data_IF_863201008676
#
_entry.id   IF_863201008676
#
_cell.length_a   1.000
_cell.length_b   1.000
_cell.length_c   1.000
_cell.angle_alpha   90.00
_cell.angle_beta   90.00
_cell.angle_gamma   90.00
#
_symmetry.space_group_name_H-M   'P 1'
#
loop_
_entity.id
_entity.type
_entity.pdbx_description
1 polymer ?
#
# COMPACT_ATOMS: atom_id res chain seq x y z
N UNK A 1 14.47 -15.98 11.66
CA UNK A 1 13.02 -15.51 12.44
C UNK A 1 12.17 -15.48 11.55
N UNK A 2 11.45 -15.93 12.94
CA UNK A 2 9.77 -16.51 12.23
C UNK A 2 9.51 -15.45 11.01
N UNK A 3 9.53 -14.20 11.32
CA UNK A 3 9.18 -13.19 10.70
C UNK A 3 9.48 -12.68 9.43
N UNK A 4 10.32 -13.69 9.10
CA UNK A 4 11.00 -13.56 7.55
C UNK A 4 10.49 -14.70 6.62
N UNK A 5 9.42 -15.27 7.43
CA UNK A 5 8.68 -16.48 6.23
C UNK A 5 7.22 -15.43 6.22
N UNK A 6 7.27 -15.77 4.55
CA UNK A 6 6.42 -14.97 3.71
C UNK A 6 4.83 -14.98 3.96
N UNK A 7 4.71 -16.10 5.09
CA UNK A 7 3.02 -16.04 5.41
C UNK A 7 3.21 -15.60 7.18
N UNK A 8 4.12 -15.08 7.93
CA UNK A 8 4.09 -14.57 8.83
C UNK A 8 3.57 -12.68 8.79
N UNK A 9 2.72 -12.31 9.41
CA UNK A 9 1.91 -11.20 9.70
C UNK A 9 2.61 -10.40 10.14
N UNK A 10 3.21 -9.35 9.61
CA UNK A 10 4.28 -8.61 10.66
C UNK A 10 3.25 -7.54 11.67
N UNK A 11 3.83 -7.98 12.83
CA UNK A 11 2.97 -6.27 13.94
C UNK A 11 3.99 -4.92 13.58
N UNK A 12 3.59 -3.84 14.30
CA UNK A 12 4.02 -2.48 13.83
C UNK A 12 5.64 -2.67 14.04
N UNK A 13 5.97 -2.91 15.45
CA UNK A 13 7.20 -3.07 15.74
C UNK A 13 8.06 -3.96 14.72
N UNK A 14 7.58 -5.02 14.16
CA UNK A 14 8.61 -5.58 13.51
C UNK A 14 9.02 -5.60 12.33
N UNK A 15 8.10 -4.04 11.53
CA UNK A 15 8.30 -3.61 10.63
C UNK A 15 9.73 -2.64 10.17
N UNK A 16 10.13 -1.95 11.23
CA UNK A 16 11.31 -1.46 11.53
C UNK A 16 12.65 -2.42 10.79
N UNK A 17 12.34 -4.03 11.89
CA UNK A 17 13.24 -4.94 11.05
C UNK A 17 13.11 -5.62 9.68
N UNK A 18 12.39 -5.03 9.10
CA UNK A 18 12.20 -5.73 7.54
C UNK A 18 12.57 -4.08 6.79
N UNK A 19 12.33 -3.19 7.26
CA UNK A 19 12.71 -1.62 6.61
C UNK A 19 13.96 -1.21 6.44
N UNK A 20 14.93 -2.12 7.41
CA UNK A 20 16.19 -1.79 7.06
C UNK A 20 16.76 -2.58 6.04
N UNK A 21 16.26 -3.66 5.51
CA UNK A 21 16.62 -4.50 4.26
C UNK A 21 17.55 -3.64 2.68
N UNK A 22 17.04 -2.97 2.58
CA UNK A 22 17.04 -2.38 1.40
C UNK A 22 18.66 -1.20 1.49
N UNK A 23 18.78 -0.73 2.97
CA UNK A 23 20.27 -0.58 3.22
C UNK A 23 21.19 -1.53 3.35
N UNK A 24 20.91 -2.30 3.79
CA UNK A 24 21.51 -3.89 3.97
C UNK A 24 22.10 -4.12 2.54
N UNK A 25 21.42 -4.44 1.77
CA UNK A 25 21.28 -4.86 0.21
C UNK A 25 22.07 -3.52 -0.39
N UNK A 26 22.28 -2.54 -0.19
CA UNK A 26 22.73 -1.49 -0.68
C UNK A 26 24.24 -2.06 -0.34
N UNK A 27 24.63 -1.70 1.11
CA UNK A 27 25.70 -1.99 1.71
C UNK A 27 26.21 -3.00 0.87
N UNK A 28 25.47 -4.28 1.34
CA UNK A 28 26.37 -6.00 0.15
C UNK A 28 26.37 -5.47 -1.37
N UNK A 29 25.88 -5.12 -1.83
CA UNK A 29 26.47 -5.01 -2.95
C UNK A 29 27.78 -4.15 -3.69
N UNK A 30 27.78 -3.06 -2.61
CA UNK A 30 28.78 -2.51 -2.68
C UNK A 30 30.19 -2.58 -2.45
N UNK A 31 30.06 -3.74 -1.11
CA UNK A 31 31.37 -4.14 -0.82
C UNK A 31 32.06 -5.15 -1.07
N UNK A 32 30.68 -6.16 -1.51
CA UNK A 32 30.82 -7.40 -2.23
C UNK A 32 30.86 -7.91 -2.96
N UNK A 33 30.55 -6.48 -4.87
CA UNK A 33 30.36 -6.84 -5.70
C UNK A 33 31.36 -6.03 -6.35
N UNK A 34 31.69 -5.93 -7.98
CA UNK A 34 32.41 -4.68 -8.77
C UNK A 34 31.63 -4.16 -9.42
N UNK A 35 29.81 -3.78 -9.27
CA UNK A 35 28.94 -3.37 -10.06
C UNK A 35 28.78 -1.79 -9.51
N UNK A 36 28.50 -1.45 -10.53
CA UNK A 36 28.33 -0.17 -10.41
C UNK A 36 27.53 0.55 -9.28
N UNK A 37 27.74 1.65 -8.48
CA UNK A 37 27.39 2.31 -7.22
C UNK A 37 25.77 2.60 -7.79
N UNK A 38 25.02 2.51 -8.53
CA UNK A 38 23.70 3.01 -8.84
C UNK A 38 23.17 1.81 -8.79
N UNK A 39 23.83 0.70 -9.23
CA UNK A 39 23.10 -0.77 -8.55
C UNK A 39 23.10 -0.63 -6.93
N UNK A 40 23.70 -0.47 -6.24
CA UNK A 40 23.08 -0.30 -4.76
C UNK A 40 22.34 0.87 -4.50
N UNK A 41 22.18 1.68 -5.06
CA UNK A 41 21.50 2.78 -5.03
C UNK A 41 19.77 2.48 -5.55
N UNK A 42 19.79 1.68 -6.70
CA UNK A 42 18.57 1.31 -7.26
C UNK A 42 18.01 0.19 -5.87
N UNK A 43 18.76 -0.81 -5.37
CA UNK A 43 19.02 -1.73 -3.91
C UNK A 43 18.12 -0.52 -2.60
N UNK A 44 18.80 0.55 -2.63
CA UNK A 44 18.39 0.98 -1.61
C UNK A 44 16.53 1.62 -1.98
N UNK A 45 16.41 2.29 -2.77
CA UNK A 45 15.39 2.81 -3.76
C UNK A 45 14.17 2.14 -3.94
N UNK A 46 14.22 0.91 -3.80
CA UNK A 46 13.39 0.30 -4.77
C UNK A 46 11.72 -0.23 -3.71
N UNK A 47 11.75 0.33 -2.49
CA UNK A 47 10.67 0.65 -1.97
C UNK A 47 10.28 2.17 -1.61
N UNK A 48 10.67 2.49 -2.44
CA UNK A 48 10.65 4.48 -2.05
C UNK A 48 9.26 4.40 -3.25
N UNK A 49 8.59 5.58 -3.24
CA UNK A 49 7.70 6.07 -3.91
C UNK A 49 7.18 7.36 -4.42
N UNK A 50 7.05 7.68 -5.53
CA UNK A 50 7.29 8.90 -5.82
C UNK A 50 6.26 9.95 -5.24
N UNK A 51 5.44 10.02 -4.30
CA UNK A 51 5.30 10.73 -3.57
C UNK A 51 5.23 10.57 -2.33
N UNK A 52 6.70 10.02 -1.97
CA UNK A 52 7.07 10.02 -0.61
C UNK A 52 6.69 9.11 0.52
N UNK A 53 5.91 8.25 0.01
CA UNK A 53 5.14 7.46 0.90
C UNK A 53 6.49 6.50 1.56
N UNK A 54 7.10 5.85 0.48
CA UNK A 54 8.02 4.65 0.88
C UNK A 54 9.38 4.77 1.84
N UNK A 55 10.00 3.61 1.92
CA UNK A 55 10.78 3.58 2.62
C UNK A 55 12.27 2.98 2.24
N UNK A 56 13.67 3.13 2.81
CA UNK A 56 13.75 3.85 4.19
C UNK A 56 14.11 4.88 4.22
N UNK A 57 14.28 6.15 3.04
CA UNK A 57 14.74 6.91 3.27
C UNK A 57 13.30 7.80 2.50
N UNK A 58 12.25 7.63 2.48
CA UNK A 58 11.22 8.84 2.66
C UNK A 58 11.57 9.87 1.58
N UNK A 59 11.95 9.10 0.22
CA UNK A 59 12.16 10.21 -1.09
C UNK A 59 11.11 10.86 -1.56
N UNK A 60 10.36 11.42 -2.25
CA UNK A 60 9.71 12.21 -3.40
C UNK A 60 10.88 12.44 -4.40
N UNK A 61 9.92 12.34 -5.67
CA UNK A 61 10.51 11.70 -7.16
C UNK A 61 11.56 12.59 -7.32
N UNK A 62 12.04 13.34 -7.36
CA UNK A 62 13.44 14.14 -7.53
C UNK A 62 14.89 13.16 -6.55
N UNK A 63 14.61 12.82 -5.80
CA UNK A 63 15.28 11.72 -4.53
C UNK A 63 15.22 10.62 -5.24
N UNK A 64 14.67 9.73 -6.18
CA UNK A 64 14.44 8.67 -6.82
C UNK A 64 14.94 8.56 -7.86
N UNK A 65 16.19 7.68 -8.14
CA UNK A 65 16.91 7.08 -9.48
C UNK A 65 15.64 6.72 -10.39
N UNK A 66 16.24 6.45 -11.53
CA UNK A 66 15.53 5.93 -12.61
C UNK A 66 15.96 4.59 -12.32
N UNK A 67 16.65 3.51 -11.89
CA UNK A 67 16.89 2.16 -11.73
C UNK A 67 16.06 2.31 -10.82
N UNK A 68 15.97 3.14 -9.25
CA UNK A 68 14.96 2.75 -8.05
C UNK A 68 13.77 2.71 -8.64
N UNK A 69 12.91 3.52 -9.55
CA UNK A 69 11.70 3.57 -9.88
C UNK A 69 11.87 2.40 -10.97
N UNK A 70 12.23 1.88 -11.54
CA UNK A 70 12.35 0.47 -12.39
C UNK A 70 12.16 -0.56 -11.60
N UNK A 71 12.64 -1.06 -10.70
CA UNK A 71 12.85 -1.63 -9.96
C UNK A 71 11.90 -1.40 -8.71
N UNK A 72 11.18 -0.38 -8.21
CA UNK A 72 10.18 -0.60 -7.24
C UNK A 72 8.86 -0.87 -8.15
N UNK A 73 8.68 -0.16 -9.26
CA UNK A 73 7.53 -1.00 -9.89
C UNK A 73 7.64 -2.49 -10.34
N UNK A 74 8.72 -2.94 -10.39
CA UNK A 74 8.92 -4.50 -10.68
C UNK A 74 8.84 -5.25 -9.53
N UNK A 75 9.26 -4.78 -8.27
CA UNK A 75 8.91 -5.68 -6.93
C UNK A 75 7.64 -5.53 -7.14
N UNK A 76 7.12 -4.38 -7.08
CA UNK A 76 5.26 -4.43 -6.54
C UNK A 76 4.48 -5.46 -7.64
N UNK A 77 4.94 -5.21 -9.02
CA UNK A 77 4.55 -6.20 -9.62
C UNK A 77 4.33 -7.59 -9.36
N UNK A 78 5.92 -8.21 -8.68
CA UNK A 78 6.30 -9.41 -8.72
C UNK A 78 5.14 -9.74 -7.54
N UNK A 79 5.45 -8.63 -6.74
CA UNK A 79 4.64 -9.14 -5.37
C UNK A 79 2.64 -9.36 -5.45
N UNK A 80 2.43 -8.66 -7.00
CA UNK A 80 1.13 -9.27 -7.06
C UNK A 80 0.86 -10.51 -7.77
N UNK A 81 1.84 -10.73 -8.53
CA UNK A 81 1.92 -12.05 -9.78
C UNK A 81 2.01 -13.06 -9.05
N UNK A 82 3.02 -12.95 -7.71
CA UNK A 82 3.44 -13.83 -6.60
C UNK A 82 2.02 -14.66 -5.58
N UNK A 83 0.96 -13.37 -5.75
CA UNK A 83 0.25 -13.98 -4.17
C UNK A 83 -1.38 -13.98 -4.69
N UNK A 84 -1.60 -13.93 -6.29
CA UNK A 84 -2.90 -13.21 -7.19
C UNK A 84 -2.85 -14.66 -8.03
N UNK A 85 -1.81 -14.86 -8.95
CA UNK A 85 -2.66 -16.67 -9.47
C UNK A 85 -3.88 -16.80 -9.22
N UNK A 86 -5.32 -16.69 -9.75
CA UNK A 86 -4.94 -16.33 -11.76
C UNK A 86 -5.83 -14.89 -11.64
N UNK A 87 -5.54 -13.81 -10.69
CA UNK A 87 -6.22 -13.09 -11.14
C UNK A 87 -4.87 -11.79 -11.21
N UNK A 88 -3.88 -11.95 -11.66
CA UNK A 88 -2.94 -10.99 -11.22
C UNK A 88 -2.99 -10.09 -11.94
N UNK A 89 -3.34 -10.06 -13.41
CA UNK A 89 -3.37 -9.19 -14.54
C UNK A 89 -4.79 -7.77 -13.92
N UNK A 90 -5.48 -8.36 -13.18
CA UNK A 90 -6.77 -7.67 -12.69
C UNK A 90 -6.69 -6.82 -11.83
N UNK A 91 -5.41 -7.15 -10.80
CA UNK A 91 -5.13 -6.64 -9.75
C UNK A 91 -4.30 -5.47 -10.27
N UNK A 92 -3.28 -6.14 -10.90
CA UNK A 92 -2.22 -5.17 -11.49
C UNK A 92 -2.85 -3.88 -11.88
N UNK A 93 -3.66 -4.00 -12.97
CA UNK A 93 -4.51 -3.36 -13.56
C UNK A 93 -4.87 -2.27 -12.50
N UNK A 94 -5.50 -2.56 -11.04
CA UNK A 94 -6.23 -2.01 -10.28
C UNK A 94 -5.21 -1.50 -9.83
N UNK A 95 -4.33 -1.88 -8.78
CA UNK A 95 -3.18 -1.60 -7.77
C UNK A 95 -2.14 -0.26 -8.95
N UNK A 96 -2.09 -0.22 -9.66
CA UNK A 96 -1.96 1.16 -10.37
C UNK A 96 -2.58 2.67 -10.88
N UNK A 97 -3.71 1.88 -10.96
CA UNK A 97 -5.05 3.28 -11.33
C UNK A 97 -5.41 3.91 -9.87
N UNK A 98 -5.05 3.43 -8.90
CA UNK A 98 -5.60 4.23 -7.39
C UNK A 98 -5.19 4.86 -7.01
N UNK A 99 -3.84 4.52 -7.10
CA UNK A 99 -2.67 5.58 -6.71
C UNK A 99 -1.78 5.86 -7.93
N UNK A 100 -2.08 6.66 -8.85
CA UNK A 100 -1.33 6.42 -9.82
C UNK A 100 0.46 7.36 -9.55
N UNK A 101 0.20 8.17 -8.47
CA UNK A 101 1.42 9.47 -8.17
C UNK A 101 2.24 8.37 -7.61
N UNK A 102 2.35 6.97 -6.86
CA UNK A 102 3.32 6.13 -6.32
C UNK A 102 4.23 5.72 -7.14
N UNK A 103 3.91 5.50 -8.23
CA UNK A 103 4.98 5.10 -9.74
C UNK A 103 5.43 5.92 -10.65
N UNK A 104 6.36 6.17 -11.16
CA UNK A 104 6.37 6.42 -12.77
C UNK A 104 5.36 5.65 -13.27
N UNK A 105 4.84 6.86 -14.42
CA UNK A 105 4.25 6.22 -15.36
C UNK A 105 4.58 5.51 -17.03
N UNK A 106 5.81 5.92 -17.33
CA UNK A 106 6.48 5.15 -18.17
C UNK A 106 6.65 3.90 -17.94
N UNK A 107 6.76 3.70 -16.50
CA UNK A 107 7.38 2.25 -16.23
C UNK A 107 6.28 1.31 -16.16
N UNK A 108 5.31 2.16 -15.46
CA UNK A 108 3.44 1.28 -15.23
C UNK A 108 3.29 0.34 -16.45
N UNK A 109 3.40 1.38 -17.61
CA UNK A 109 2.86 1.63 -18.56
C UNK A 109 3.22 0.61 -19.59
N UNK A 110 4.58 0.17 -19.17
CA UNK A 110 5.68 -0.40 -19.97
C UNK A 110 4.96 -2.11 -19.69
N UNK A 111 5.15 -2.03 -18.19
CA UNK A 111 4.09 -3.38 -17.26
C UNK A 111 2.91 -4.08 -17.45
N UNK A 112 1.82 -2.87 -17.85
CA UNK A 112 0.33 -2.81 -17.55
C UNK A 112 0.02 -3.44 -18.82
N UNK A 113 0.40 -2.11 -20.26
CA UNK A 113 0.19 -2.77 -21.51
C UNK A 113 -0.10 -3.64 -22.03
N UNK A 114 0.94 -4.70 -22.18
CA UNK A 114 0.83 -6.13 -22.68
C UNK A 114 -0.20 -6.97 -21.89
N UNK A 115 -0.25 -6.85 -20.33
CA UNK A 115 -1.39 -7.75 -19.35
C UNK A 115 -2.39 -7.75 -19.55
N UNK A 116 -3.30 -6.15 -20.58
CA UNK A 116 -4.31 -6.12 -20.76
C UNK A 116 -5.24 -7.07 -21.27
N UNK A 117 -4.33 -8.09 -22.61
CA UNK A 117 -5.00 -8.92 -23.04
C UNK A 117 -4.96 -10.72 -22.86
N UNK A 118 -4.39 -10.42 -20.81
CA UNK A 118 -4.59 -11.52 -20.30
C UNK A 118 -5.66 -11.10 -19.06
N UNK A 119 -5.97 -9.53 -18.73
CA UNK A 119 -7.19 -9.76 -18.41
C UNK A 119 -8.56 -9.99 -18.29
N UNK A 120 -9.49 -10.49 -17.35
CA UNK A 120 -10.13 -11.14 -17.98
C UNK A 120 -10.81 -12.47 -16.65
N UNK A 121 -9.77 -12.27 -15.86
CA UNK A 121 -9.88 -14.09 -15.07
C UNK A 121 -10.39 -14.15 -13.50
N UNK A 122 -10.76 -12.43 -13.10
CA UNK A 122 -11.61 -12.38 -11.58
C UNK A 122 -12.44 -13.80 -11.16
N UNK A 123 -11.99 -14.06 -10.61
CA UNK A 123 -12.60 -15.34 -10.24
C UNK A 123 -13.74 -14.97 -9.35
N UNK A 124 -14.63 -16.09 -9.59
CA UNK A 124 -16.51 -15.68 -8.64
C UNK A 124 -15.68 -15.56 -6.94
N UNK A 125 -16.38 -15.22 -6.51
CA UNK A 125 -16.70 -14.91 -4.84
C UNK A 125 -18.26 -15.17 -4.63
N UNK A 126 -18.45 -15.83 -3.20
CA UNK A 126 -19.69 -15.74 -2.94
C UNK A 126 -19.69 -14.05 -2.44
N UNK A 127 -21.45 -13.66 -3.33
CA UNK A 127 -22.11 -12.72 -2.97
C UNK A 127 -21.90 -12.32 -1.39
N UNK A 128 -21.81 -13.42 -0.27
CA UNK A 128 -22.15 -12.22 0.82
C UNK A 128 -20.79 -12.51 1.05
N UNK A 129 -19.54 -12.82 1.45
CA UNK A 129 -18.16 -13.23 1.86
C UNK A 129 -18.11 -11.59 1.09
N UNK A 130 -18.12 -11.41 -0.41
CA UNK A 130 -17.70 -10.23 -0.76
C UNK A 130 -18.28 -8.83 -0.07
N UNK A 131 -19.31 -8.95 0.24
CA UNK A 131 -19.86 -7.74 0.83
C UNK A 131 -19.47 -7.60 2.37
N UNK A 132 -19.60 -8.81 3.04
CA UNK A 132 -18.68 -8.40 4.60
C UNK A 132 -17.45 -7.70 4.40
N UNK A 133 -16.59 -8.39 3.54
CA UNK A 133 -15.50 -7.84 3.58
C UNK A 133 -15.38 -6.40 2.80
N UNK A 134 -16.40 -5.64 1.94
CA UNK A 134 -16.55 -4.71 1.70
C UNK A 134 -16.77 -3.88 3.16
N UNK A 135 -18.10 -4.39 3.59
CA UNK A 135 -18.40 -3.64 4.89
C UNK A 135 -16.85 -3.25 6.02
N UNK A 136 -16.49 -4.60 6.24
CA UNK A 136 -14.89 -4.39 6.81
C UNK A 136 -14.25 -3.03 6.67
N UNK A 137 -13.87 -3.15 4.78
CA UNK A 137 -12.97 -2.16 4.78
C UNK A 137 -13.68 -0.95 4.96
N UNK A 138 -14.95 -0.71 4.02
CA UNK A 138 -16.04 0.49 4.26
C UNK A 138 -15.99 1.05 6.00
N UNK A 139 -15.69 0.65 7.01
CA UNK A 139 -15.83 0.72 8.61
C UNK A 139 -14.64 1.50 9.00
N UNK A 140 -13.57 0.59 8.31
CA UNK A 140 -12.24 0.90 9.04
C UNK A 140 -11.47 2.24 8.17
N UNK A 141 -11.95 2.23 6.82
CA UNK A 141 -11.61 3.50 6.03
C UNK A 141 -12.37 5.18 6.97
N UNK A 142 -13.84 4.67 7.37
CA UNK A 142 -14.61 5.41 7.96
C UNK A 142 -14.07 5.89 9.29
N UNK A 143 -13.42 4.76 10.29
CA UNK A 143 -12.87 5.02 11.53
C UNK A 143 -11.29 5.91 11.11
N UNK A 144 -10.28 5.18 10.03
CA UNK A 144 -9.54 5.67 9.98
C UNK A 144 -9.31 7.71 9.48
N UNK A 145 -10.25 7.75 8.57
CA UNK A 145 -10.36 9.01 8.40
C UNK A 145 -10.76 9.95 9.99
N UNK A 146 -11.71 9.73 10.89
CA UNK A 146 -12.06 10.69 11.87
C UNK A 146 -10.67 10.78 12.86
N UNK A 147 -9.95 9.33 13.15
CA UNK A 147 -8.68 9.82 13.88
C UNK A 147 -7.61 10.20 13.37
N UNK A 148 -7.71 10.38 11.35
CA UNK A 148 -6.40 11.02 10.88
C UNK A 148 -6.80 12.88 10.84
N UNK A 149 -8.21 12.92 11.13
CA UNK A 149 -9.13 14.53 10.71
C UNK A 149 -8.49 14.82 12.64
N UNK A 150 -8.64 13.90 13.56
CA UNK A 150 -7.88 14.59 15.12
C UNK A 150 -6.73 15.16 15.06
N UNK A 151 -5.58 13.92 14.31
CA UNK A 151 -4.33 13.69 14.40
C UNK A 151 -4.05 15.25 13.65
N UNK A 152 -4.73 15.24 12.60
CA UNK A 152 -4.88 16.74 11.41
C UNK A 152 -4.49 17.62 12.41
N UNK A 153 -5.79 18.19 13.35
CA UNK A 153 -5.59 19.19 13.74
C UNK A 153 -5.22 19.63 15.30
N UNK A 154 -4.06 18.63 15.29
CA UNK A 154 -3.60 18.27 16.72
C UNK A 154 -1.96 19.36 16.47
N UNK A 155 -2.62 20.89 18.41
CA UNK A 155 -1.78 21.51 18.39
C UNK A 155 -0.43 21.80 18.91
N UNK A 156 -0.34 20.35 19.53
CA UNK A 156 1.01 19.93 20.33
C UNK A 156 2.05 19.42 19.26
N UNK A 157 1.88 18.88 18.52
CA UNK A 157 3.00 18.19 17.85
C UNK A 157 2.71 18.94 16.14
N UNK A 158 3.36 19.43 15.75
CA UNK A 158 3.44 19.98 14.00
C UNK A 158 3.78 18.33 13.26
N UNK A 159 4.57 17.65 13.81
CA UNK A 159 5.16 16.57 12.37
C UNK A 159 3.65 15.21 13.10
N UNK A 160 2.96 15.52 13.92
CA UNK A 160 1.68 14.55 14.34
C UNK A 160 0.95 15.12 13.25
N UNK A 161 0.18 16.86 12.85
CA UNK A 161 -0.23 17.25 12.25
C UNK A 161 -0.32 16.53 10.98
N UNK A 162 1.04 17.39 10.46
CA UNK A 162 1.47 16.68 9.41
C UNK A 162 1.06 15.37 8.39
N UNK A 163 1.41 14.66 9.50
CA UNK A 163 1.20 12.84 9.15
C UNK A 163 -0.13 12.81 8.87
N UNK A 164 -1.30 12.86 10.13
CA UNK A 164 -2.67 13.58 9.89
C UNK A 164 -2.98 13.82 8.43
N UNK A 165 -2.47 15.13 8.29
CA UNK A 165 -3.04 15.80 6.87
C UNK A 165 -2.76 14.88 5.33
N UNK A 166 -1.71 14.01 5.61
CA UNK A 166 -0.86 13.49 4.81
C UNK A 166 -2.13 12.06 4.53
N UNK A 167 -2.19 11.32 5.39
CA UNK A 167 -2.80 10.41 5.66
C UNK A 167 -4.24 10.15 5.47
N UNK A 168 -5.25 11.22 5.52
CA UNK A 168 -6.53 12.08 5.08
C UNK A 168 -6.42 12.16 4.09
N UNK A 169 -5.81 12.81 3.05
CA UNK A 169 -5.68 12.66 1.95
C UNK A 169 -5.67 11.84 1.14
N UNK A 170 -4.42 10.58 1.83
CA UNK A 170 -4.74 9.33 0.94
C UNK A 170 -5.71 8.61 1.30
N UNK A 171 -6.24 8.66 2.26
CA UNK A 171 -7.69 7.65 2.91
C UNK A 171 -8.44 8.46 2.01
N UNK A 172 -8.74 9.62 1.73
CA UNK A 172 -10.13 10.38 0.51
C UNK A 172 -9.65 10.01 -0.76
N UNK A 173 -8.63 9.54 -1.44
CA UNK A 173 -8.31 8.80 -2.80
C UNK A 173 -8.74 7.53 -2.45
N UNK A 174 -8.64 6.92 -0.84
CA UNK A 174 -8.95 5.49 -1.26
C UNK A 174 -10.38 5.36 -0.98
N UNK A 175 -11.02 6.15 -0.63
CA UNK A 175 -12.46 6.21 0.02
C UNK A 175 -13.45 6.47 -1.53
N UNK A 176 -12.44 7.22 -2.24
CA UNK A 176 -13.00 7.56 -3.82
C UNK A 176 -13.12 6.60 -4.60
N UNK A 177 -11.85 5.74 -4.81
CA UNK A 177 -11.94 4.36 -5.11
C UNK A 177 -12.68 3.62 -4.83
N UNK A 178 -12.97 3.20 -3.72
CA UNK A 178 -14.00 2.45 -3.22
C UNK A 178 -15.32 2.25 -3.46
N UNK A 179 -15.65 3.95 -3.67
CA UNK A 179 -17.43 4.13 -4.08
C UNK A 179 -17.37 4.34 -5.45
N UNK A 180 -16.23 4.74 -6.28
CA UNK A 180 -16.59 4.54 -7.64
C UNK A 180 -16.60 3.50 -8.26
N UNK A 181 -16.65 1.75 -7.63
CA UNK A 181 -17.25 0.45 -7.63
C UNK A 181 -18.48 0.49 -7.35
N UNK A 182 -19.34 1.13 -7.06
CA UNK A 182 -20.44 0.87 -6.42
C UNK A 182 -20.62 -0.08 -5.11
N UNK A 183 -19.16 -0.06 -4.31
CA UNK A 183 -19.46 -0.95 -3.48
C UNK A 183 -20.47 -0.30 -2.51
N UNK A 184 -20.32 0.85 -2.08
CA UNK A 184 -20.98 0.92 -0.94
C UNK A 184 -22.63 0.85 -1.10
N UNK A 185 -22.86 0.92 -2.16
CA UNK A 185 -24.36 0.86 -2.68
C UNK A 185 -24.80 -0.63 -3.20
N UNK A 186 -23.65 -1.80 -2.96
CA UNK A 186 -24.10 -2.96 -3.46
C UNK A 186 -24.03 -3.82 -1.67
N UNK A 187 -23.56 -3.41 -0.42
CA UNK A 187 -23.85 -3.17 0.47
C UNK A 187 -25.52 -2.99 1.06
N UNK A 188 -26.00 -2.31 0.34
CA UNK A 188 -27.81 -2.23 0.59
C UNK A 188 -28.69 -3.17 -0.37
N UNK A 189 -28.13 -3.58 -1.37
CA UNK A 189 -29.23 -3.97 -2.35
C UNK A 189 -28.60 -5.60 -3.01
N UNK A 190 -29.73 -6.38 -2.49
CA UNK A 190 -29.98 -8.04 -2.86
C UNK A 190 -29.59 -8.32 -3.68
N UNK A 191 -30.55 -7.25 -5.31
CA UNK A 191 -29.85 -7.24 -6.60
C UNK A 191 -28.50 -7.85 -6.75
N UNK A 192 -27.77 -7.30 -6.15
CA UNK A 192 -26.58 -7.08 -6.63
C UNK A 192 -25.65 -8.46 -6.19
N UNK A 193 -25.95 -9.33 -5.09
CA UNK A 193 -25.36 -10.36 -4.99
C UNK A 193 -26.00 -11.86 -6.43
N UNK A 194 -26.41 -11.31 -6.90
CA UNK A 194 -26.69 -11.76 -8.13
C UNK A 194 -25.68 -11.77 -9.84
N UNK A 195 -24.59 -10.98 -9.25
CA UNK A 195 -24.23 -10.30 -10.33
C UNK A 195 -22.59 -10.50 -9.99
N UNK A 196 -22.02 -11.93 -9.75
CA UNK A 196 -21.02 -12.42 -9.53
C UNK A 196 -19.54 -12.17 -10.25
N UNK A 197 -20.08 -10.94 -11.27
CA UNK A 197 -18.84 -10.19 -12.14
C UNK A 197 -18.65 -8.91 -12.01
N UNK A 198 -19.31 -8.47 -11.49
CA UNK A 198 -19.57 -7.04 -10.61
C UNK A 198 -18.98 -7.60 -9.56
N UNK A 199 -19.26 -8.18 -8.56
CA UNK A 199 -18.82 -8.42 -7.26
C UNK A 199 -17.13 -9.07 -7.16
N UNK A 200 -16.87 -9.29 -8.40
CA UNK A 200 -15.66 -10.44 -8.74
C UNK A 200 -14.55 -8.30 -9.19
N UNK A 201 -15.20 -7.91 -9.67
CA UNK A 201 -14.95 -6.10 -9.83
C UNK A 201 -14.38 -5.24 -8.86
N UNK A 202 -15.76 -5.14 -8.00
CA UNK A 202 -15.81 -4.71 -6.19
C UNK A 202 -14.66 -5.28 -5.79
N UNK A 203 -14.51 -6.54 -5.72
CA UNK A 203 -13.36 -7.36 -4.67
C UNK A 203 -12.48 -7.19 -5.23
N UNK A 204 -12.09 -7.26 -6.11
CA UNK A 204 -10.66 -6.39 -5.97
C UNK A 204 -10.12 -5.27 -5.97
N UNK A 205 -10.71 -3.94 -6.45
CA UNK A 205 -10.73 -2.76 -5.56
C UNK A 205 -10.28 -2.60 -4.19
N UNK A 206 -11.34 -3.33 -3.70
CA UNK A 206 -11.64 -4.07 -2.20
C UNK A 206 -10.56 -4.25 -1.28
N UNK A 207 -9.52 -5.49 -2.00
CA UNK A 207 -8.78 -5.96 -1.80
C UNK A 207 -7.39 -4.83 -1.89
N UNK A 208 -7.50 -4.71 -2.82
CA UNK A 208 -6.20 -3.11 -2.79
C UNK A 208 -6.28 -2.03 -2.08
N UNK A 209 -7.58 -1.56 -1.51
CA UNK A 209 -8.03 -0.78 -0.97
C UNK A 209 -7.68 -1.70 0.70
N UNK A 210 -7.57 -2.51 0.79
CA UNK A 210 -6.92 -3.12 2.28
C UNK A 210 -5.79 -3.39 2.40
N UNK A 211 -4.93 -4.02 1.23
CA UNK A 211 -3.55 -3.82 0.83
C UNK A 211 -3.21 -2.30 1.15
N UNK A 212 -3.50 -1.33 0.71
CA UNK A 212 -3.21 0.32 0.87
C UNK A 212 -3.11 0.76 1.75
N UNK A 213 -3.97 0.34 2.93
CA UNK A 213 -4.60 0.56 4.53
C UNK A 213 -3.41 0.18 5.07
N UNK A 214 -2.98 -0.93 5.01
CA UNK A 214 -1.39 -1.55 5.71
C UNK A 214 -0.51 -0.73 5.53
N UNK A 215 -0.42 -0.63 3.91
CA UNK A 215 0.77 -0.01 3.58
C UNK A 215 0.89 1.31 4.54
N UNK A 216 0.17 2.02 4.27
CA UNK A 216 -0.43 3.11 5.41
C UNK A 216 0.10 3.50 6.28
N UNK A 217 -0.22 2.44 7.24
CA UNK A 217 0.27 1.82 8.66
C UNK A 217 1.21 1.90 8.80
N UNK A 218 2.35 0.85 8.19
CA UNK A 218 3.63 0.39 7.85
C UNK A 218 4.61 2.16 7.77
N UNK A 219 4.13 2.73 7.12
CA UNK A 219 5.09 3.78 6.14
C UNK A 219 4.41 4.68 6.89
N UNK A 220 3.41 5.37 8.27
CA UNK A 220 2.91 5.95 9.26
C UNK A 220 4.44 6.08 10.59
N UNK A 221 3.83 4.35 10.97
CA UNK A 221 4.77 3.70 11.71
C UNK A 221 6.60 4.31 11.24
N UNK A 222 6.77 3.78 10.16
CA UNK A 222 8.37 3.84 10.02
C UNK A 222 8.46 5.22 9.72
N UNK A 223 7.93 6.56 9.31
CA UNK A 223 7.95 7.98 9.19
C UNK A 223 8.74 8.08 10.36
N UNK A 224 7.77 8.06 11.55
CA UNK A 224 7.81 8.16 13.03
C UNK A 224 9.33 7.79 13.81
N UNK A 225 9.51 6.29 13.58
CA UNK A 225 10.18 5.54 14.01
C UNK A 225 11.84 6.36 13.84
N UNK A 226 11.96 6.17 12.53
CA UNK A 226 13.26 6.69 11.61
C UNK A 226 13.93 7.90 11.58
N UNK A 227 12.71 8.88 11.37
CA UNK A 227 13.08 10.01 11.02
C UNK A 227 13.25 11.02 12.49
N UNK A 228 12.28 10.39 13.67
CA UNK A 228 11.58 11.26 14.99
C UNK A 228 12.65 10.68 15.90
N UNK A 229 13.30 9.75 16.34
CA UNK A 229 13.66 8.99 17.17
C UNK A 229 12.34 8.59 17.41
N UNK A 230 11.32 7.95 17.01
CA UNK A 230 9.93 7.16 17.98
C UNK A 230 9.26 8.37 19.05
N UNK A 231 9.77 9.60 18.83
CA UNK A 231 8.98 10.71 19.86
C UNK A 231 7.72 10.63 19.81
N UNK A 232 6.78 11.13 18.56
CA UNK A 232 5.84 11.27 17.98
C UNK A 232 5.06 9.73 17.90
N UNK A 233 5.32 8.76 18.41
CA UNK A 233 4.90 7.61 17.63
C UNK A 233 3.88 6.98 19.00
N UNK A 234 3.50 7.19 20.22
CA UNK A 234 2.41 7.60 21.20
C UNK A 234 0.93 7.71 20.23
N UNK A 235 1.43 9.48 19.56
CA UNK A 235 0.45 9.94 19.39
C UNK A 235 -0.01 9.45 17.91
N UNK A 236 1.01 8.68 17.12
CA UNK A 236 0.37 8.28 15.88
C UNK A 236 -0.32 6.55 15.81
N UNK A 237 0.16 5.88 16.66
CA UNK A 237 -0.34 5.04 17.02
C UNK A 237 -1.93 4.24 17.27
N UNK A 238 -2.66 5.17 17.40
CA UNK A 238 -4.56 5.11 17.51
C UNK A 238 -4.60 5.37 16.07
N UNK A 239 -3.65 5.58 14.82
CA UNK A 239 -3.89 5.50 13.42
C UNK A 239 -3.42 4.68 12.91
N UNK A 240 -2.25 4.13 13.19
CA UNK A 240 -1.53 3.33 12.93
C UNK A 240 -2.24 1.84 13.16
N UNK A 241 -2.89 1.48 14.07
CA UNK A 241 -3.82 0.51 14.76
C UNK A 241 -4.92 0.61 13.32
N UNK A 242 -5.77 1.58 13.32
CA UNK A 242 -6.92 1.96 12.77
C UNK A 242 -6.66 1.27 11.45
N UNK A 243 -5.72 1.59 10.38
CA UNK A 243 -5.22 1.63 9.41
C UNK A 243 -4.46 0.11 9.08
N UNK A 244 -4.38 -0.78 10.21
CA UNK A 244 -3.65 -2.01 10.10
C UNK A 244 -4.83 -2.83 10.58
N UNK A 245 -6.21 -2.72 10.98
CA UNK A 245 -6.71 -3.30 11.90
C UNK A 245 -6.89 -4.86 11.51
N UNK A 246 -6.46 -6.00 12.27
CA UNK A 246 -6.83 -7.31 11.94
C UNK A 246 -8.07 -7.36 12.63
N UNK A 247 -8.58 -8.51 12.86
CA UNK A 247 -9.75 -9.11 13.66
C UNK A 247 -8.75 -9.40 14.53
N UNK A 248 -9.41 -9.02 16.06
CA UNK A 248 -8.63 -9.39 17.17
C UNK A 248 -8.89 -11.34 17.28
#
# INVERSE_FOLDING_TARGET
PGYLRSSARLAPAQWNQVAVHPRIGQMLVRELTALPAAVGDAVAEHHERLDGSGYPAQRATAGISKFGRIIGVADTCSAVIMRSAPDAADRLIVATKIVPEEFDRAVVDAVVTPLQSAAGGASAMSGDDCLERIRGIAERLEKSVVVAESLAALQASRIAADIGGYVLAALKVLSKALSATGALEALGHDEVKGDGRLLAEIALVAREVDWRLRNLACNVYLRVHLNHAGKELPLVLPLVDTLDSQPR
#
